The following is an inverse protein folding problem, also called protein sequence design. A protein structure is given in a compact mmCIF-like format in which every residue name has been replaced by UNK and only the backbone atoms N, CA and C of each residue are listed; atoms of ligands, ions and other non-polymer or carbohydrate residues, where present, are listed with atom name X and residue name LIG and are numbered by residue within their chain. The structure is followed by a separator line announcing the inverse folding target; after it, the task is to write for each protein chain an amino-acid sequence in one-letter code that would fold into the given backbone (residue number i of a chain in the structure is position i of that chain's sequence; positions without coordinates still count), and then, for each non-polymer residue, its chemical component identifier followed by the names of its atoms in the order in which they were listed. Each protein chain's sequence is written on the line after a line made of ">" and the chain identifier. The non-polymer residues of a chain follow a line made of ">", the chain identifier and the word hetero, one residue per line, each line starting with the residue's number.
data_IF_406095059583
#
_entry.id   IF_406095059583
#
_cell.length_a   1.000
_cell.length_b   1.000
_cell.length_c   1.000
_cell.angle_alpha   90.00
_cell.angle_beta   90.00
_cell.angle_gamma   90.00
#
_symmetry.space_group_name_H-M   'P 1'
#
loop_
_entity.id
_entity.type
_entity.pdbx_description
1 polymer ?
#
# COMPACT_ATOMS: atom_id res chain seq x y z
N UNK A 1 23.34 -3.52 4.79
CA UNK A 1 22.13 -2.83 5.55
C UNK A 1 21.95 -3.75 6.70
N UNK A 2 21.50 -3.21 7.94
CA UNK A 2 20.52 -3.59 8.41
C UNK A 2 18.84 -3.80 8.77
N UNK A 3 18.25 -4.32 9.26
CA UNK A 3 16.89 -4.49 9.07
C UNK A 3 15.92 -3.26 9.62
N UNK A 4 16.81 -2.51 10.54
CA UNK A 4 16.40 -1.17 11.10
C UNK A 4 16.65 0.14 9.87
N UNK A 5 17.99 0.13 8.95
CA UNK A 5 17.96 0.64 8.49
C UNK A 5 17.47 0.62 6.71
N UNK A 6 16.97 -0.91 6.47
CA UNK A 6 16.07 -1.18 5.81
C UNK A 6 15.01 -0.67 5.96
N UNK A 7 14.36 -0.67 6.80
CA UNK A 7 12.74 -0.31 7.35
C UNK A 7 12.65 1.42 7.29
N UNK A 8 13.96 2.01 7.87
CA UNK A 8 13.98 3.11 7.75
C UNK A 8 14.03 3.92 6.25
N UNK A 9 14.63 3.82 5.43
CA UNK A 9 14.82 3.58 3.89
C UNK A 9 13.29 3.51 3.70
N UNK A 10 12.49 2.36 3.72
CA UNK A 10 10.90 2.79 3.19
C UNK A 10 10.25 3.46 3.75
N UNK A 11 10.37 3.79 5.06
CA UNK A 11 9.45 4.96 5.84
C UNK A 11 9.88 6.04 5.24
N UNK A 12 10.97 6.41 4.49
CA UNK A 12 11.43 7.72 4.17
C UNK A 12 10.75 8.08 2.67
N UNK A 13 11.14 6.33 1.80
CA UNK A 13 10.32 6.71 0.32
C UNK A 13 9.19 6.72 0.36
N UNK A 14 8.55 6.60 1.27
CA UNK A 14 6.94 6.56 1.28
C UNK A 14 6.56 8.16 1.83
N UNK A 15 7.27 8.79 2.58
CA UNK A 15 7.12 10.12 3.15
C UNK A 15 7.39 11.01 1.62
N UNK A 16 8.05 10.65 1.33
CA UNK A 16 8.71 11.15 -0.32
C UNK A 16 7.68 11.16 -1.61
N UNK A 17 6.50 9.94 -1.48
CA UNK A 17 6.01 9.52 -2.43
C UNK A 17 4.49 9.70 -1.85
N UNK A 18 4.10 10.35 -0.85
CA UNK A 18 2.29 11.02 0.23
C UNK A 18 2.65 11.90 -0.70
N UNK A 19 1.15 12.04 -1.14
CA UNK A 19 0.27 13.58 -1.59
C UNK A 19 0.18 14.38 -1.08
N UNK A 20 0.34 14.15 0.69
CA UNK A 20 0.44 15.12 1.25
C UNK A 20 1.38 15.92 1.53
N UNK A 21 2.45 15.33 0.81
CA UNK A 21 4.35 15.83 1.22
C UNK A 21 4.36 15.75 2.58
N UNK A 22 5.92 15.89 2.39
CA UNK A 22 6.81 16.25 4.04
C UNK A 22 5.68 16.19 5.12
N UNK A 23 5.52 17.83 4.73
CA UNK A 23 4.97 18.91 6.00
C UNK A 23 3.36 18.39 6.13
N UNK A 24 2.63 17.60 5.31
CA UNK A 24 1.01 16.96 5.53
C UNK A 24 1.92 15.98 6.89
N UNK A 25 2.45 15.07 6.33
CA UNK A 25 2.21 13.97 6.67
C UNK A 25 3.50 14.04 8.41
N UNK A 26 4.45 15.06 8.23
CA UNK A 26 4.67 15.95 9.66
C UNK A 26 3.59 16.23 10.35
N UNK A 27 2.24 17.10 10.20
CA UNK A 27 1.46 16.82 10.66
C UNK A 27 0.60 16.02 11.47
N UNK A 28 0.19 14.71 11.20
CA UNK A 28 -0.16 13.66 10.97
C UNK A 28 0.12 13.22 12.89
N UNK A 29 1.67 13.11 13.27
CA UNK A 29 2.86 13.02 13.82
C UNK A 29 2.35 13.37 14.71
N UNK A 30 2.59 14.57 14.73
CA UNK A 30 2.56 15.61 15.87
C UNK A 30 0.79 15.80 16.48
N UNK A 31 0.18 15.71 15.59
CA UNK A 31 -1.46 15.20 16.32
C UNK A 31 -1.57 14.07 16.97
N UNK A 32 -0.52 12.79 16.64
CA UNK A 32 -0.64 11.58 17.33
C UNK A 32 -0.04 11.38 18.61
N UNK A 33 1.22 12.62 18.74
CA UNK A 33 2.23 13.07 19.76
C UNK A 33 1.02 13.80 20.64
N UNK A 34 0.58 15.08 20.19
CA UNK A 34 -0.51 15.56 21.24
C UNK A 34 -2.09 15.28 21.76
N UNK A 35 -1.82 13.88 21.13
CA UNK A 35 -3.21 13.07 21.74
C UNK A 35 -2.12 11.87 22.82
N UNK A 36 -1.33 11.50 22.49
CA UNK A 36 -0.42 10.97 23.37
C UNK A 36 -0.08 11.30 25.10
N UNK A 37 0.18 12.79 24.44
CA UNK A 37 0.55 13.78 25.97
C UNK A 37 -1.11 13.78 26.59
N UNK A 38 -2.13 13.35 26.55
CA UNK A 38 -3.54 13.74 27.03
C UNK A 38 -3.90 12.27 27.61
N UNK A 39 -2.96 11.12 27.16
CA UNK A 39 -3.77 9.40 27.59
C UNK A 39 -3.35 9.91 28.96
N UNK A 40 -4.02 9.43 29.80
CA UNK A 40 -4.00 9.05 31.07
C UNK A 40 -3.09 7.87 31.00
N UNK A 41 -2.62 7.54 32.54
CA UNK A 41 -1.33 6.36 32.92
C UNK A 41 -1.63 5.11 32.21
N UNK A 42 -2.64 4.90 32.60
CA UNK A 42 -3.22 3.46 32.01
C UNK A 42 -3.56 3.17 30.65
N UNK A 43 -3.65 4.54 29.79
CA UNK A 43 -3.71 4.87 28.58
C UNK A 43 -2.46 4.55 27.61
N UNK A 44 -1.22 5.52 28.42
CA UNK A 44 -0.30 5.52 28.10
C UNK A 44 0.77 4.13 28.00
N UNK A 45 -0.04 3.27 29.21
CA UNK A 45 0.75 1.71 29.14
C UNK A 45 0.54 1.13 28.35
N UNK A 46 -0.30 0.92 27.14
CA UNK A 46 -1.03 0.07 26.41
C UNK A 46 -0.47 1.07 24.92
N UNK A 47 -0.12 1.94 25.02
CA UNK A 47 -0.01 2.85 23.42
C UNK A 47 1.17 2.53 22.84
N UNK A 48 0.81 2.61 21.77
CA UNK A 48 2.28 2.22 20.61
C UNK A 48 2.78 3.24 20.22
N UNK A 49 4.15 3.22 21.34
CA UNK A 49 5.15 4.32 20.97
C UNK A 49 5.65 4.49 19.47
N UNK A 50 5.48 3.66 18.43
CA UNK A 50 5.60 3.45 17.30
C UNK A 50 4.83 4.71 16.72
N UNK A 51 3.47 4.57 16.89
CA UNK A 51 2.84 5.84 16.44
C UNK A 51 3.39 7.39 16.58
N UNK A 52 4.72 7.61 17.32
CA UNK A 52 4.88 8.83 17.51
C UNK A 52 5.89 9.45 16.72
N UNK A 53 6.39 8.51 15.83
CA UNK A 53 7.84 8.45 14.88
C UNK A 53 7.64 7.50 13.66
N UNK A 54 6.85 6.39 13.65
CA UNK A 54 5.92 6.14 12.12
C UNK A 54 4.50 6.30 11.41
N UNK A 55 4.67 7.31 10.62
CA UNK A 55 3.16 7.62 9.85
C UNK A 55 2.32 6.48 9.60
N UNK A 56 3.07 5.39 9.15
CA UNK A 56 2.04 4.31 8.42
C UNK A 56 2.94 2.70 9.50
N UNK A 57 1.36 2.83 10.26
CA UNK A 57 1.46 1.95 11.69
C UNK A 57 1.23 0.24 11.00
N UNK A 58 0.93 0.13 9.52
CA UNK A 58 0.63 -0.80 9.01
C UNK A 58 1.84 -1.32 8.24
N UNK A 59 2.81 -0.99 8.31
CA UNK A 59 4.16 -0.99 7.86
C UNK A 59 5.34 -1.21 9.26
N UNK A 60 5.71 -2.33 9.69
CA UNK A 60 6.46 -2.28 10.73
C UNK A 60 7.75 -3.76 10.50
N UNK A 61 8.65 -3.82 11.27
CA UNK A 61 10.08 -4.85 11.90
C UNK A 61 8.85 -5.56 12.73
N UNK A 62 8.76 -7.07 12.99
CA UNK A 62 8.10 -7.66 13.44
C UNK A 62 8.83 -8.73 14.25
N UNK A 63 10.35 -8.99 13.86
CA UNK A 63 11.08 -9.82 14.35
C UNK A 63 12.29 -9.50 14.01
N UNK A 64 13.32 -9.82 15.08
CA UNK A 64 14.54 -9.29 14.97
C UNK A 64 15.30 -10.42 15.57
N UNK A 65 15.58 -11.29 15.06
CA UNK A 65 16.17 -12.86 15.51
C UNK A 65 17.41 -12.50 15.63
N UNK A 66 18.53 -11.46 14.45
CA UNK A 66 19.46 -11.60 14.70
C UNK A 66 20.22 -10.18 14.02
N UNK A 67 20.75 -9.08 14.72
CA UNK A 67 21.27 -7.85 14.09
C UNK A 67 22.22 -7.79 13.50
N UNK A 68 22.24 -8.26 12.54
CA UNK A 68 23.29 -8.30 11.65
C UNK A 68 22.91 -7.79 10.00
N UNK A 69 23.78 -7.77 9.29
CA UNK A 69 23.92 -6.98 7.77
C UNK A 69 23.39 -8.18 7.38
N UNK A 70 22.22 -7.87 6.80
CA UNK A 70 21.36 -7.98 5.35
C UNK A 70 21.74 -8.47 3.95
N UNK A 71 22.13 -9.55 3.60
CA UNK A 71 22.88 -9.91 2.17
C UNK A 71 21.78 -10.42 1.19
N UNK A 72 20.72 -11.36 1.64
CA UNK A 72 19.92 -12.04 0.58
C UNK A 72 18.31 -11.41 1.78
N UNK A 73 17.34 -11.79 0.84
CA UNK A 73 16.19 -11.14 1.42
C UNK A 73 15.15 -12.31 0.45
N UNK A 74 13.95 -12.99 1.72
CA UNK A 74 12.95 -13.24 1.02
C UNK A 74 11.69 -12.54 0.82
N UNK A 75 11.17 -11.21 -0.89
CA UNK A 75 9.92 -10.87 -0.92
C UNK A 75 8.88 -11.19 -1.01
N UNK A 76 7.77 -10.87 -0.94
CA UNK A 76 6.49 -11.69 -1.22
C UNK A 76 5.22 -10.66 -0.57
N UNK A 77 4.58 -10.40 -2.02
CA UNK A 77 3.11 -9.56 -1.84
C UNK A 77 2.25 -10.13 0.02
N UNK A 78 2.50 -11.27 0.09
CA UNK A 78 1.83 -12.35 1.36
C UNK A 78 2.64 -12.93 2.02
N UNK A 79 3.16 -13.00 3.39
CA UNK A 79 3.78 -13.76 3.77
C UNK A 79 2.88 -13.96 4.95
N UNK A 80 2.71 -15.29 5.04
CA UNK A 80 2.74 -16.66 5.94
C UNK A 80 3.50 -17.27 6.66
N UNK A 81 2.56 -18.25 7.55
CA UNK A 81 3.96 -19.56 7.79
C UNK A 81 4.24 -20.24 7.04
N UNK A 82 3.64 -20.13 5.66
CA UNK A 82 4.45 -21.34 4.42
C UNK A 82 5.53 -20.77 4.00
N UNK A 83 5.40 -19.31 4.03
CA UNK A 83 6.56 -18.78 3.07
C UNK A 83 7.66 -18.85 4.43
N UNK A 84 7.63 -18.76 5.43
CA UNK A 84 8.54 -18.52 6.78
C UNK A 84 9.22 -19.86 6.61
N UNK A 85 8.54 -20.96 6.15
CA UNK A 85 8.77 -22.25 6.08
C UNK A 85 9.40 -22.62 4.84
N UNK A 86 9.23 -21.53 3.74
CA UNK A 86 10.22 -21.76 2.34
C UNK A 86 11.51 -21.34 2.45
N UNK A 87 11.38 -20.15 3.53
CA UNK A 87 12.65 -19.00 3.71
C UNK A 87 13.53 -19.78 4.82
N UNK A 88 13.26 -20.62 5.53
CA UNK A 88 13.83 -21.67 6.46
C UNK A 88 14.51 -22.63 5.44
N UNK A 89 13.51 -23.41 4.85
CA UNK A 89 14.14 -24.42 3.70
C UNK A 89 15.34 -23.93 2.54
N UNK A 90 14.76 -22.92 1.71
CA UNK A 90 15.67 -22.17 1.19
C UNK A 90 17.52 -21.90 1.56
N UNK A 91 17.28 -22.07 2.82
CA UNK A 91 18.63 -21.48 3.50
C UNK A 91 19.09 -20.24 2.98
N UNK A 92 20.10 -19.74 3.79
CA UNK A 92 20.84 -18.18 3.55
C UNK A 92 19.76 -16.97 3.39
N UNK A 93 18.73 -16.81 3.87
CA UNK A 93 17.73 -15.58 3.89
C UNK A 93 18.40 -15.01 5.44
N UNK A 94 18.51 -14.03 4.82
CA UNK A 94 19.02 -13.28 6.09
C UNK A 94 17.62 -11.93 6.88
N UNK A 95 16.38 -12.24 5.67
CA UNK A 95 15.11 -11.39 6.05
C UNK A 95 14.43 -11.63 5.26
N UNK A 96 12.82 -11.97 5.79
CA UNK A 96 11.77 -11.81 5.24
C UNK A 96 10.33 -10.50 4.59
N UNK A 97 10.18 -10.43 3.87
CA UNK A 97 9.84 -8.83 3.80
C UNK A 97 8.54 -9.23 3.26
N UNK A 98 7.13 -9.07 3.96
CA UNK A 98 5.84 -9.62 3.06
C UNK A 98 5.53 -7.34 2.93
N UNK A 99 4.92 -7.37 1.76
CA UNK A 99 4.26 -6.62 1.50
C UNK A 99 3.05 -6.30 2.51
N UNK A 100 1.68 -6.84 2.33
CA UNK A 100 0.91 -7.31 2.94
C UNK A 100 0.77 -6.79 4.97
N UNK A 101 0.18 -6.25 5.95
CA UNK A 101 0.30 -6.41 6.84
C UNK A 101 0.39 -7.45 7.83
N UNK A 102 0.87 -7.64 8.47
CA UNK A 102 0.48 -8.67 9.53
C UNK A 102 0.56 -8.21 11.20
N UNK A 103 0.70 -9.32 11.80
CA UNK A 103 0.68 -8.77 13.57
C UNK A 103 0.17 -7.65 13.72
N UNK A 104 0.79 -6.66 14.29
CA UNK A 104 0.68 -5.52 14.82
C UNK A 104 0.33 -4.52 14.07
N UNK A 105 0.70 -4.97 12.82
CA UNK A 105 0.58 -3.61 11.65
C UNK A 105 -0.59 -3.96 11.06
N UNK A 106 -1.05 -5.13 10.69
CA UNK A 106 -2.44 -5.60 10.70
C UNK A 106 -3.84 -5.31 11.60
N UNK A 107 -3.00 -5.31 12.69
CA UNK A 107 -4.21 -4.62 14.09
C UNK A 107 -4.23 -3.16 13.94
N UNK A 108 -3.38 -2.36 13.22
CA UNK A 108 -3.53 -1.19 13.06
C UNK A 108 -3.47 -0.45 12.08
N UNK A 109 -4.31 -1.56 10.61
CA UNK A 109 -4.40 -0.75 9.29
C UNK A 109 -5.87 0.19 9.13
N UNK A 110 -6.60 0.04 10.35
CA UNK A 110 -7.62 1.14 10.13
C UNK A 110 -7.01 2.55 10.36
N UNK A 111 -5.47 2.75 11.48
CA UNK A 111 -5.03 3.69 11.68
C UNK A 111 -4.49 4.69 10.85
N UNK A 112 -3.91 4.17 9.35
CA UNK A 112 -3.60 4.89 8.27
C UNK A 112 -4.38 4.86 7.14
N UNK A 113 -6.07 4.63 7.70
CA UNK A 113 -7.21 4.99 6.39
C UNK A 113 -7.38 6.24 6.51
N UNK A 114 -6.84 7.21 7.95
CA UNK A 114 -7.01 8.56 7.47
C UNK A 114 -6.76 9.34 6.13
N UNK A 115 -5.32 9.11 6.06
CA UNK A 115 -4.88 9.06 4.68
C UNK A 115 -5.45 9.20 3.36
N UNK A 116 -6.93 8.08 3.11
CA UNK A 116 -7.77 8.25 2.01
C UNK A 116 -8.33 9.38 2.01
N UNK A 117 -8.59 10.28 3.42
CA UNK A 117 -9.47 11.45 3.29
C UNK A 117 -8.58 12.09 2.34
N UNK A 118 -7.37 12.65 2.64
CA UNK A 118 -6.31 13.74 2.37
C UNK A 118 -6.00 13.47 1.09
N UNK A 119 -6.42 12.12 0.47
CA UNK A 119 -6.09 11.66 -1.09
C UNK A 119 -7.35 12.24 -1.74
N UNK A 120 -8.50 12.00 -1.10
CA UNK A 120 -9.86 12.86 -1.91
C UNK A 120 -10.36 13.58 -1.41
N UNK A 121 -9.22 14.67 -0.90
CA UNK A 121 -9.33 16.18 -0.90
C UNK A 121 -8.29 16.38 -1.53
N UNK A 122 -7.20 15.64 -2.06
CA UNK A 122 -6.19 16.48 -2.98
C UNK A 122 -6.93 16.54 -4.45
N UNK A 123 -7.69 15.05 -4.57
CA UNK A 123 -8.45 15.17 -5.74
C UNK A 123 -9.64 16.20 -5.56
N UNK A 124 -10.36 17.07 -5.12
CA UNK A 124 -10.88 18.21 -5.08
C UNK A 124 -12.31 17.79 -3.73
N UNK A 125 -12.51 15.98 -3.28
CA UNK A 125 -13.62 16.14 -2.54
C UNK A 125 -13.34 16.74 -1.38
N UNK A 126 -14.59 17.65 -0.94
CA UNK A 126 -14.48 18.36 0.40
C UNK A 126 -14.36 17.47 1.63
N UNK A 127 -13.23 17.72 2.57
CA UNK A 127 -12.52 17.22 3.36
C UNK A 127 -13.74 16.22 4.30
N UNK A 128 -14.37 17.36 4.89
CA UNK A 128 -15.24 16.95 5.83
C UNK A 128 -16.48 16.04 5.13
N UNK A 129 -16.55 16.24 3.99
CA UNK A 129 -17.00 14.71 3.47
C UNK A 129 -16.65 13.98 3.10
N UNK A 130 -15.63 13.74 2.83
CA UNK A 130 -14.33 12.57 2.87
C UNK A 130 -13.72 12.02 4.30
N UNK A 131 -14.10 13.17 5.25
CA UNK A 131 -13.76 12.22 6.67
C UNK A 131 -15.17 11.78 7.30
N UNK A 132 -15.78 12.30 7.04
CA UNK A 132 -17.60 12.07 7.26
C UNK A 132 -18.30 10.32 7.20
N UNK A 133 -18.05 10.11 5.72
CA UNK A 133 -18.24 8.54 4.91
C UNK A 133 -16.67 7.87 5.41
N UNK A 134 -15.68 7.63 5.40
CA UNK A 134 -14.63 7.29 5.72
C UNK A 134 -14.61 6.90 7.36
N UNK A 135 -15.14 8.08 8.09
CA UNK A 135 -15.00 6.72 9.68
C UNK A 135 -16.03 5.96 9.56
N UNK A 136 -17.29 6.01 8.89
CA UNK A 136 -18.13 4.18 9.12
C UNK A 136 -17.03 3.41 8.51
N UNK A 137 -16.44 3.69 7.58
CA UNK A 137 -15.71 3.07 6.74
C UNK A 137 -14.62 2.06 7.58
N UNK A 138 -13.81 3.02 8.48
CA UNK A 138 -12.66 2.62 8.98
C UNK A 138 -13.37 1.75 10.40
N UNK A 139 -14.07 2.59 10.72
CA UNK A 139 -14.60 1.59 11.84
C UNK A 139 -14.95 0.45 11.29
N UNK A 140 -15.84 0.10 10.62
CA UNK A 140 -16.11 -1.15 9.99
C UNK A 140 -14.88 -2.23 9.59
N UNK A 141 -13.65 -1.17 9.09
CA UNK A 141 -12.26 -2.38 8.63
C UNK A 141 -12.10 -2.27 9.93
N UNK A 142 -11.26 -1.56 11.38
CA UNK A 142 -11.07 -2.10 12.90
C UNK A 142 -11.75 -3.61 13.07
N UNK A 143 -13.19 -3.43 12.76
CA UNK A 143 -14.19 -4.35 13.56
C UNK A 143 -13.72 -5.61 12.93
N UNK A 144 -13.72 -5.47 11.12
CA UNK A 144 -13.08 -6.60 11.20
C UNK A 144 -11.71 -7.23 11.45
N UNK A 145 -11.08 -6.41 11.68
CA UNK A 145 -9.76 -6.81 11.41
C UNK A 145 -9.15 -7.41 12.89
N UNK A 146 -10.10 -6.92 13.52
CA UNK A 146 -10.09 -7.01 15.32
C UNK A 146 -10.40 -8.44 15.52
N UNK A 147 -10.87 -9.27 14.94
CA UNK A 147 -11.26 -10.56 15.59
C UNK A 147 -10.04 -11.71 14.49
N UNK A 148 -8.95 -11.00 14.03
CA UNK A 148 -8.11 -12.08 13.14
C UNK A 148 -7.19 -12.26 14.18
N UNK A 149 -6.48 -13.50 14.08
CA UNK A 149 -5.79 -13.93 14.89
C UNK A 149 -4.57 -13.14 14.55
N UNK A 150 -3.69 -12.19 15.02
CA UNK A 150 -2.47 -11.15 14.78
C UNK A 150 -1.46 -12.03 14.66
N UNK A 151 -1.18 -12.72 15.99
CA UNK A 151 0.40 -12.86 16.26
C UNK A 151 0.98 -14.27 15.35
N UNK A 152 0.34 -15.33 14.74
CA UNK A 152 0.09 -16.03 13.96
C UNK A 152 1.84 -16.15 13.50
N UNK A 153 1.56 -15.44 11.93
CA UNK A 153 3.11 -15.47 11.43
C UNK A 153 4.14 -14.58 11.76
N UNK A 154 3.86 -13.85 12.75
CA UNK A 154 4.85 -13.44 14.07
C UNK A 154 5.86 -14.46 14.64
N UNK A 155 4.86 -14.90 15.67
CA UNK A 155 4.86 -16.03 16.47
C UNK A 155 6.05 -17.26 16.12
N UNK A 156 5.64 -17.47 14.57
CA UNK A 156 6.22 -18.49 13.61
C UNK A 156 7.52 -18.00 13.43
N UNK A 157 7.70 -16.90 12.76
CA UNK A 157 9.15 -16.11 12.91
C UNK A 157 10.00 -15.87 13.99
N UNK A 158 9.69 -15.82 15.02
CA UNK A 158 10.28 -16.36 16.61
C UNK A 158 10.86 -17.10 16.86
N UNK A 159 9.95 -18.25 16.28
CA UNK A 159 10.43 -19.96 16.61
C UNK A 159 11.27 -20.27 15.31
N UNK A 160 11.07 -19.99 14.27
CA UNK A 160 12.34 -20.04 13.12
C UNK A 160 13.76 -19.22 13.19
N UNK A 161 13.67 -18.33 14.23
CA UNK A 161 14.62 -17.51 14.16
C UNK A 161 14.98 -16.57 13.21
N UNK A 162 13.80 -16.34 12.11
CA UNK A 162 13.81 -15.49 11.38
C UNK A 162 13.52 -13.87 11.28
N UNK A 163 14.21 -12.97 10.75
CA UNK A 163 14.27 -11.35 10.42
C UNK A 163 12.73 -11.42 9.89
N UNK A 164 12.19 -10.59 10.48
CA UNK A 164 10.82 -10.71 9.91
C UNK A 164 9.74 -9.00 9.82
N UNK A 165 10.26 -7.93 8.50
CA UNK A 165 8.90 -7.05 8.70
C UNK A 165 8.25 -6.67 7.22
N UNK A 166 7.41 -6.42 6.86
CA UNK A 166 6.51 -5.63 5.84
C UNK A 166 6.58 -4.15 5.75
N UNK A 167 6.14 -4.07 4.22
CA UNK A 167 6.30 -2.66 3.76
C UNK A 167 5.06 -2.51 2.48
N UNK A 168 3.75 -1.57 3.55
CA UNK A 168 2.68 -1.78 2.99
C UNK A 168 2.41 -0.11 2.20
N UNK A 169 1.45 0.48 2.86
CA UNK A 169 1.47 2.12 2.71
C UNK A 169 2.65 2.45 1.64
N UNK A 170 3.93 2.82 2.51
CA UNK A 170 4.82 3.21 1.72
C UNK A 170 5.63 2.75 0.58
N UNK A 171 5.00 1.46 0.17
CA UNK A 171 5.29 1.22 -1.44
C UNK A 171 4.53 0.92 -1.89
N UNK A 172 2.78 1.90 -1.29
CA UNK A 172 1.50 2.23 -1.93
C UNK A 172 1.60 3.02 -2.51
N UNK A 173 2.50 3.85 -1.79
CA UNK A 173 2.64 5.59 -2.49
C UNK A 173 3.60 6.05 -3.03
N UNK A 174 4.71 4.95 -3.41
CA UNK A 174 5.61 4.64 -4.66
C UNK A 174 4.33 4.42 -5.72
N UNK A 175 3.98 3.45 -5.63
CA UNK A 175 2.99 3.31 -6.92
C UNK A 175 1.70 4.45 -7.07
N UNK A 176 1.00 5.09 -6.34
CA UNK A 176 0.62 6.33 -6.44
C UNK A 176 1.55 7.27 -7.01
N UNK A 177 2.15 7.40 -6.85
CA UNK A 177 3.54 8.49 -7.28
C UNK A 177 3.61 8.24 -8.82
N UNK A 178 4.50 6.84 -8.65
CA UNK A 178 4.88 6.52 -10.07
C UNK A 178 3.45 6.90 -11.05
N UNK A 179 2.46 6.37 -10.53
CA UNK A 179 1.18 6.36 -11.59
C UNK A 179 0.57 7.49 -11.79
N UNK A 180 1.19 8.62 -11.02
CA UNK A 180 0.99 9.82 -10.85
C UNK A 180 1.76 11.06 -12.06
N UNK A 181 2.74 10.47 -11.74
CA UNK A 181 4.09 10.82 -13.00
C UNK A 181 3.95 10.51 -14.18
N UNK A 182 3.76 9.28 -14.52
CA UNK A 182 3.21 8.58 -15.73
C UNK A 182 1.97 9.10 -16.44
N UNK A 183 1.15 9.56 -15.49
CA UNK A 183 -0.59 9.73 -16.24
C UNK A 183 -0.05 11.02 -17.11
N UNK A 184 0.51 11.91 -16.02
CA UNK A 184 0.61 13.35 -16.41
C UNK A 184 1.32 13.72 -17.14
N UNK A 185 2.62 12.96 -17.14
CA UNK A 185 3.43 12.60 -18.71
C UNK A 185 2.66 12.59 -19.52
N UNK A 186 2.29 11.23 -19.84
CA UNK A 186 1.39 10.79 -21.30
C UNK A 186 0.20 11.58 -21.42
N UNK A 187 -0.69 11.65 -20.66
CA UNK A 187 -1.83 12.82 -20.64
C UNK A 187 -2.85 11.69 -21.62
N UNK A 188 -3.28 10.50 -21.26
CA UNK A 188 -4.17 9.66 -22.04
C UNK A 188 -5.37 10.20 -21.76
N UNK A 189 -5.99 10.41 -23.39
CA UNK A 189 -7.19 11.09 -23.40
C UNK A 189 -8.48 10.31 -23.44
N UNK A 190 -8.08 8.78 -23.77
CA UNK A 190 -9.23 7.61 -23.67
C UNK A 190 -8.72 6.46 -22.62
N UNK A 191 -9.85 5.87 -22.18
CA UNK A 191 -9.48 4.51 -21.77
C UNK A 191 -8.84 3.66 -22.26
N UNK A 192 -8.82 3.45 -23.57
CA UNK A 192 -7.93 2.70 -24.04
C UNK A 192 -6.69 2.88 -24.04
N UNK A 193 -6.53 4.22 -24.64
CA UNK A 193 -4.89 4.65 -24.50
C UNK A 193 -4.44 4.76 -22.90
N UNK A 194 -5.15 4.85 -21.91
CA UNK A 194 -4.76 5.04 -20.33
C UNK A 194 -4.53 3.04 -19.92
N UNK A 195 -5.48 2.60 -20.48
CA UNK A 195 -5.41 0.55 -20.47
C UNK A 195 -4.03 0.08 -21.19
N UNK A 196 -3.62 0.95 -22.52
CA UNK A 196 -2.44 0.18 -22.82
C UNK A 196 -1.32 0.96 -22.51
N UNK A 197 -1.24 2.40 -22.02
CA UNK A 197 -0.11 2.67 -21.00
C UNK A 197 0.08 2.11 -19.63
N UNK A 198 -0.65 1.31 -19.06
CA UNK A 198 -0.67 0.92 -18.37
C UNK A 198 -0.24 -0.65 -18.78
N UNK A 199 -0.89 -1.22 -20.03
CA UNK A 199 -0.20 -2.49 -19.94
C UNK A 199 1.59 -2.08 -20.52
N UNK A 200 2.22 -1.09 -20.77
CA UNK A 200 3.44 -0.86 -20.66
C UNK A 200 4.23 -0.84 -19.66
N UNK A 201 4.13 -0.77 -18.63
CA UNK A 201 4.53 -1.07 -17.25
C UNK A 201 4.81 -2.48 -17.13
N UNK A 202 5.63 -3.14 -17.03
CA UNK A 202 6.32 -4.55 -16.64
C UNK A 202 5.20 -5.25 -15.99
N UNK A 203 5.54 -4.89 -15.03
CA UNK A 203 4.70 -5.79 -13.51
C UNK A 203 2.89 -6.12 -14.02
N UNK A 204 2.38 -5.17 -14.48
CA UNK A 204 1.11 -5.38 -15.50
C UNK A 204 0.92 -5.96 -16.36
N UNK A 205 2.07 -6.18 -17.41
CA UNK A 205 2.10 -6.81 -18.73
C UNK A 205 2.18 -8.23 -17.83
N UNK A 206 3.38 -8.30 -17.37
CA UNK A 206 3.38 -9.85 -17.19
C UNK A 206 1.89 -10.45 -16.22
N UNK A 207 1.59 -9.33 -15.39
CA UNK A 207 0.15 -10.34 -14.99
C UNK A 207 -0.91 -10.52 -15.70
N UNK A 208 -0.82 -9.91 -17.11
CA UNK A 208 -1.77 -9.56 -18.10
C UNK A 208 -1.73 -10.86 -18.80
N UNK A 209 -0.37 -11.61 -19.05
CA UNK A 209 0.01 -13.43 -19.43
C UNK A 209 -0.79 -14.50 -18.55
N UNK A 210 -1.47 -13.71 -17.47
CA UNK A 210 -1.78 -14.79 -16.41
C UNK A 210 -3.19 -14.73 -15.90
N UNK A 211 -3.71 -13.48 -16.95
CA UNK A 211 -5.35 -12.82 -16.78
C UNK A 211 -5.13 -12.34 -15.45
N UNK A 212 -4.95 -11.53 -14.68
CA UNK A 212 -4.31 -11.04 -13.98
C UNK A 212 -4.22 -9.34 -13.57
N UNK A 213 -4.02 -8.92 -15.20
CA UNK A 213 -3.44 -7.57 -15.78
C UNK A 213 -4.58 -6.50 -15.60
N UNK A 214 -4.73 -5.56 -16.35
CA UNK A 214 -5.17 -4.08 -16.24
C UNK A 214 -6.68 -4.33 -16.82
N UNK A 215 -7.29 -4.21 -16.78
CA UNK A 215 -8.76 -3.84 -17.28
C UNK A 215 -9.61 -3.01 -16.84
N UNK A 216 -10.84 -2.18 -17.88
CA UNK A 216 -11.79 -1.46 -17.96
C UNK A 216 -13.18 -2.23 -17.43
N UNK A 217 -13.40 -2.02 -16.00
CA UNK A 217 -14.64 -2.65 -15.14
C UNK A 217 -15.87 -1.75 -15.74
N UNK A 218 -15.42 -0.51 -15.36
CA UNK A 218 -16.53 0.40 -15.85
C UNK A 218 -16.23 1.28 -16.99
N UNK A 219 -17.23 1.49 -18.35
CA UNK A 219 -17.17 2.04 -19.25
C UNK A 219 -16.93 1.37 -20.57
N UNK A 220 -16.49 2.05 -21.62
CA UNK A 220 -15.62 1.70 -22.83
C UNK A 220 -14.59 2.03 -23.09
N UNK A 221 -13.35 1.71 -24.06
CA UNK A 221 -12.16 1.94 -24.84
C UNK A 221 -12.43 3.69 -24.89
N UNK A 222 -13.61 3.53 -25.81
CA UNK A 222 -13.49 4.78 -26.53
C UNK A 222 -14.12 6.10 -25.26
N UNK A 223 -14.40 6.17 -24.48
CA UNK A 223 -14.72 6.90 -23.11
C UNK A 223 -13.23 7.61 -22.69
N UNK A 224 -13.71 9.23 -22.42
CA UNK A 224 -12.78 10.12 -22.62
C UNK A 224 -12.50 10.10 -21.17
N UNK A 225 -11.28 9.77 -20.24
CA UNK A 225 -10.65 9.87 -19.01
C UNK A 225 -11.50 10.73 -18.56
N UNK A 226 -11.22 12.15 -18.52
CA UNK A 226 -12.00 13.68 -17.54
C UNK A 226 -10.54 13.40 -16.92
N UNK A 227 -11.29 13.93 -15.63
CA UNK A 227 -10.06 14.04 -14.57
C UNK A 227 -9.77 12.42 -13.92
N UNK A 228 -8.60 11.86 -14.07
CA UNK A 228 -7.89 10.38 -13.51
C UNK A 228 -7.45 10.82 -12.53
N UNK A 229 -8.20 9.85 -11.20
CA UNK A 229 -7.92 9.84 -10.02
C UNK A 229 -7.24 8.37 -9.24
N UNK A 230 -6.23 8.79 -8.72
CA UNK A 230 -5.48 7.70 -7.78
C UNK A 230 -5.99 7.53 -6.30
N UNK A 231 -7.23 7.46 -6.00
CA UNK A 231 -7.57 7.31 -4.52
C UNK A 231 -7.70 5.85 -4.14
N UNK A 232 -7.63 4.62 -5.26
CA UNK A 232 -7.81 3.39 -4.65
C UNK A 232 -6.88 2.92 -5.16
N UNK A 233 -5.12 3.67 -4.40
CA UNK A 233 -3.86 2.80 -5.02
C UNK A 233 -3.08 2.95 -3.56
N UNK A 234 -3.48 3.57 -2.32
CA UNK A 234 -2.89 4.03 -1.61
C UNK A 234 -4.09 4.15 -0.26
N UNK A 235 -3.50 4.13 1.05
CA UNK A 235 -4.26 4.37 1.82
C UNK A 235 -4.80 3.16 3.14
N UNK A 236 -4.12 2.04 3.12
CA UNK A 236 -4.47 0.91 3.35
C UNK A 236 -5.68 -0.14 2.88
N UNK A 237 -6.46 0.41 2.67
CA UNK A 237 -7.46 -0.65 2.02
C UNK A 237 -9.20 -0.46 1.12
N UNK A 238 -9.90 -0.24 0.74
CA UNK A 238 -10.77 0.48 0.54
C UNK A 238 -11.64 1.32 0.72
N UNK A 239 -11.87 2.05 0.25
CA UNK A 239 -12.63 3.27 0.94
C UNK A 239 -14.21 2.97 1.18
N UNK A 240 -14.87 3.94 1.13
CA UNK A 240 -16.62 3.91 1.08
C UNK A 240 -17.04 3.49 -0.01
N UNK A 241 -18.36 2.94 -0.49
CA UNK A 241 -18.35 2.86 -2.03
C UNK A 241 -19.39 4.32 -2.19
N UNK A 242 -20.29 4.66 -1.02
CA UNK A 242 -20.59 6.05 -0.95
C UNK A 242 -19.84 7.11 -1.45
N UNK A 243 -18.48 6.97 -2.02
CA UNK A 243 -17.65 7.81 -2.08
C UNK A 243 -17.38 8.47 -3.64
N UNK A 244 -18.10 7.24 -3.97
CA UNK A 244 -17.74 7.21 -5.96
C UNK A 244 -18.88 8.31 -6.55
N UNK A 245 -20.24 8.49 -5.91
CA UNK A 245 -20.93 9.84 -6.39
C UNK A 245 -20.22 11.06 -5.82
N UNK A 246 -19.65 11.48 -4.59
CA UNK A 246 -18.63 12.50 -4.14
C UNK A 246 -17.93 12.89 -5.34
N UNK A 247 -16.89 11.81 -5.90
CA UNK A 247 -15.90 11.57 -6.14
C UNK A 247 -16.40 12.20 -8.10
N UNK A 248 -17.85 12.35 -8.38
CA UNK A 248 -17.94 12.80 -9.65
C UNK A 248 -18.72 14.04 -9.53
N UNK A 249 -19.34 14.14 -8.57
CA UNK A 249 -19.53 15.87 -8.34
C UNK A 249 -18.09 16.95 -8.64
N UNK A 250 -17.15 16.08 -7.55
CA UNK A 250 -16.09 16.77 -7.81
C UNK A 250 -15.38 17.06 -9.04
N UNK A 251 -15.81 16.15 -9.89
CA UNK A 251 -15.68 16.32 -11.64
C UNK A 251 -14.79 15.55 -12.13
N UNK A 252 -14.32 13.97 -10.94
CA UNK A 252 -13.65 13.06 -11.23
C UNK A 252 -14.23 12.15 -12.26
N UNK A 253 -13.32 11.86 -13.46
CA UNK A 253 -13.92 10.93 -14.45
C UNK A 253 -13.68 9.38 -14.60
N UNK A 254 -12.30 9.14 -14.45
CA UNK A 254 -11.73 7.98 -14.26
C UNK A 254 -11.33 7.84 -12.55
N UNK A 255 -11.46 6.41 -12.56
CA UNK A 255 -10.45 5.98 -11.39
C UNK A 255 -9.24 5.39 -11.44
N UNK A 256 -8.27 4.96 -11.43
CA UNK A 256 -7.51 3.54 -11.80
C UNK A 256 -7.40 3.12 -10.34
N UNK A 257 -8.13 1.63 -9.69
CA UNK A 257 -7.88 0.72 -8.88
C UNK A 257 -7.13 -0.20 -9.09
N UNK A 258 -6.54 -0.28 -7.72
CA UNK A 258 -6.14 -1.74 -7.87
C UNK A 258 -7.16 -3.13 -7.43
N UNK A 259 -8.33 -3.10 -7.57
CA UNK A 259 -9.44 -3.78 -6.86
C UNK A 259 -10.76 -3.07 -6.44
N UNK A 260 -11.88 -3.37 -6.46
CA UNK A 260 -13.03 -3.28 -6.23
C UNK A 260 -13.86 -4.51 -6.22
N UNK A 261 -14.44 -4.23 -5.09
CA UNK A 261 -15.58 -5.05 -4.53
C UNK A 261 -17.27 -4.71 -5.32
N UNK A 262 -18.06 -6.06 -5.52
CA UNK A 262 -19.56 -5.81 -6.23
C UNK A 262 -20.16 -4.49 -5.99
N UNK A 263 -20.01 -3.88 -4.75
CA UNK A 263 -20.44 -3.10 -4.58
C UNK A 263 -19.85 -1.58 -5.12
N UNK A 264 -18.32 -1.87 -4.43
CA UNK A 264 -18.10 -0.37 -5.22
C UNK A 264 -17.70 -0.24 -7.04
N UNK A 265 -17.82 -1.47 -7.41
CA UNK A 265 -18.11 -1.37 -8.43
C UNK A 265 -19.60 -0.47 -9.04
N UNK A 266 -20.41 -1.12 -8.61
CA UNK A 266 -21.71 -0.79 -8.92
C UNK A 266 -22.29 0.34 -8.29
N UNK A 267 -21.50 1.22 -7.29
CA UNK A 267 -21.31 2.88 -6.98
C UNK A 267 -21.03 3.25 -8.04
N UNK A 268 -19.56 3.15 -8.49
CA UNK A 268 -18.47 3.53 -9.85
C UNK A 268 -19.49 3.74 -10.89
N UNK A 269 -20.36 2.45 -11.44
CA UNK A 269 -21.50 2.59 -12.73
C UNK A 269 -22.20 3.92 -12.37
N UNK A 270 -23.20 3.65 -11.54
CA UNK A 270 -24.80 4.46 -10.94
C UNK A 270 -23.60 5.81 -10.67
N UNK A 271 -22.38 6.29 -10.36
CA UNK A 271 -22.25 7.31 -10.63
C UNK A 271 -21.55 8.07 -11.38
N UNK A 272 -21.72 7.20 -12.71
CA UNK A 272 -20.98 7.45 -14.72
C UNK A 272 -19.29 7.42 -14.14
N UNK A 273 -18.68 7.32 -13.50
CA UNK A 273 -17.23 7.27 -13.11
C UNK A 273 -16.74 6.09 -13.87
N UNK A 274 -15.59 6.38 -14.83
CA UNK A 274 -15.26 4.97 -15.71
C UNK A 274 -14.13 4.36 -14.14
N UNK A 275 -13.67 3.08 -14.98
CA UNK A 275 -12.79 2.54 -13.52
C UNK A 275 -11.80 1.72 -14.56
N UNK A 276 -10.45 1.81 -14.79
CA UNK A 276 -9.85 0.35 -14.55
C UNK A 276 -9.22 -0.04 -13.48
N UNK A 277 -9.30 -1.43 -13.32
CA UNK A 277 -8.65 -1.85 -12.55
C UNK A 277 -7.34 -2.64 -12.86
N UNK A 278 -6.45 -2.29 -12.49
CA UNK A 278 -5.07 -2.34 -12.81
C UNK A 278 -4.14 -3.63 -12.55
N UNK A 279 -5.27 -4.25 -11.50
CA UNK A 279 -4.47 -5.42 -10.77
C UNK A 279 -3.88 -5.51 -9.04
N UNK A 280 -4.14 -6.25 -8.36
CA UNK A 280 -3.87 -5.86 -7.01
C UNK A 280 -2.14 -6.64 -7.15
N UNK A 281 -2.00 -7.40 -7.27
CA UNK A 281 -0.76 -7.98 -6.75
C UNK A 281 0.01 -7.66 -7.96
N UNK A 282 -0.02 -6.81 -9.23
CA UNK A 282 1.02 -5.95 -9.85
C UNK A 282 1.36 -4.99 -9.86
N UNK A 283 0.37 -4.18 -8.40
CA UNK A 283 -0.06 -2.61 -8.28
C UNK A 283 1.08 -3.00 -6.70
N UNK A 284 1.32 -3.94 -6.22
CA UNK A 284 1.91 -3.96 -4.70
C UNK A 284 3.66 -4.21 -5.21
N UNK A 285 3.13 -5.26 -6.39
CA UNK A 285 4.65 -5.20 -6.90
C UNK A 285 5.53 -4.67 -7.61
N UNK A 286 4.50 -3.56 -8.15
CA UNK A 286 5.82 -2.48 -8.77
C UNK A 286 5.53 -1.43 -7.37
N UNK A 287 5.20 -1.40 -6.44
CA UNK A 287 5.57 -0.76 -5.43
C UNK A 287 6.85 -0.67 -4.41
N UNK A 288 6.60 -2.64 -4.32
CA UNK A 288 7.74 -3.65 -3.87
C UNK A 288 9.04 -3.08 -4.97
N UNK A 289 9.16 -3.11 -5.64
CA UNK A 289 10.02 -3.90 -6.69
C UNK A 289 10.36 -1.78 -6.85
N UNK A 290 9.97 -1.07 -6.97
CA UNK A 290 10.54 0.28 -6.32
C UNK A 290 11.44 0.59 -5.13
N UNK A 291 10.90 -0.15 -3.94
CA UNK A 291 11.78 -0.11 -2.68
C UNK A 291 12.85 -1.05 -2.87
N UNK A 292 12.49 -2.44 -3.72
CA UNK A 292 13.49 -3.52 -3.54
C UNK A 292 14.95 -3.31 -4.23
N UNK A 293 14.70 -2.07 -5.48
CA UNK A 293 15.53 -1.67 -5.98
C UNK A 293 16.72 -1.00 -5.45
N UNK A 294 15.87 -0.39 -4.19
CA UNK A 294 17.33 0.41 -3.39
C UNK A 294 18.19 -0.16 -2.71
N UNK A 295 17.55 -1.68 -2.47
CA UNK A 295 18.21 -2.42 -1.69
C UNK A 295 19.56 -3.30 -2.49
N UNK A 296 18.84 -3.30 -3.58
CA UNK A 296 19.38 -4.41 -4.78
C UNK A 296 20.58 -3.28 -5.37
N UNK A 297 20.59 -2.07 -5.55
CA UNK A 297 21.49 -1.03 -5.70
C UNK A 297 23.09 -1.20 -4.56
N UNK A 298 22.67 -1.32 -3.22
CA UNK A 298 23.76 -1.93 -2.07
C UNK A 298 24.45 -3.87 -2.23
N UNK A 299 24.08 -4.59 -3.03
CA UNK A 299 24.16 -5.68 -3.52
C UNK A 299 23.41 -6.75 -2.65
N UNK A 300 22.36 -6.44 -2.04
CA UNK A 300 21.50 -7.10 -1.25
C UNK A 300 20.58 -7.60 -2.70
N UNK A 301 20.74 -9.52 -2.04
CA UNK A 301 20.18 -10.10 -3.03
C UNK A 301 18.78 -10.53 -2.93
N UNK A 302 17.92 -10.54 -3.94
CA UNK A 302 16.37 -10.03 -3.40
C UNK A 302 15.56 -12.27 -4.31
N UNK A 303 15.06 -12.81 -3.56
CA UNK A 303 14.45 -13.62 -4.12
C UNK A 303 12.81 -13.88 -3.93
N UNK A 304 12.10 -13.36 -4.76
CA UNK A 304 10.84 -13.32 -4.99
C UNK A 304 9.82 -14.74 -4.74
N UNK A 305 8.65 -14.17 -4.13
CA UNK A 305 7.97 -15.16 -3.24
C UNK A 305 6.50 -14.77 -3.55
N UNK A 306 5.69 -15.92 -2.85
CA UNK A 306 4.20 -15.19 -3.10
C UNK A 306 3.44 -14.01 -3.48
N UNK A 307 3.10 -14.35 -4.38
CA UNK A 307 3.16 -13.54 -6.02
C UNK A 307 3.84 -12.20 -6.44
N UNK A 308 5.15 -11.91 -5.65
CA UNK A 308 5.91 -11.12 -6.08
C UNK A 308 6.33 -11.26 -7.42
N UNK A 309 5.85 -9.73 -8.42
CA UNK A 309 6.53 -9.75 -9.44
C UNK A 309 7.69 -8.89 -9.98
N UNK A 310 8.86 -9.92 -9.91
CA UNK A 310 9.99 -8.67 -9.59
C UNK A 310 10.41 -8.66 -10.75
N UNK A 311 10.18 -7.37 -11.10
CA UNK A 311 10.85 -6.46 -12.07
C UNK A 311 12.62 -5.56 -11.28
N UNK A 312 13.47 -5.80 -11.92
CA UNK A 312 14.88 -4.98 -11.39
C UNK A 312 15.14 -4.04 -12.21
N UNK A 313 15.25 -2.92 -11.87
CA UNK A 313 15.30 -1.36 -12.70
C UNK A 313 16.75 -1.40 -12.43
N UNK A 314 17.70 -1.73 -11.64
CA UNK A 314 19.01 -1.54 -11.45
C UNK A 314 19.89 -1.62 -12.71
N UNK A 315 20.32 -1.03 -13.03
CA UNK A 315 21.40 -1.18 -14.52
C UNK A 315 22.50 -2.06 -13.53
N UNK A 316 22.85 -3.26 -13.90
CA UNK A 316 23.80 -4.22 -14.10
C UNK A 316 24.96 -4.36 -14.75
#
# INVERSE_FOLDING_TARGET
>A
MRIKEIFKKAIEMGIEADFRGREGVMKVLERKRKKYEKLSKKEKEIFDLEALENPYLDSRIYNIAEDKEIKKVLAGIHIEVEELLVAKELGNIDLVISHHPIGKGLANLADVMELQCDILNYYGVPINIAEGLMKERIEEVARGVHALIHQKTVDAAKLLKINLMNVHTPADNLVAKFLKDLIEKEKPERLGDLLDLLLEIPEYKEAAKIGAGPKITVGSPENRCGKIALTEVTGGTEGSPKLYEKMAIAGIGTIVSMHQTEEHWKMAKESHINVIVAGHTPSDSLGMNLFLDELEKRGIEIVPCSGLIRISRVKK
#
